data_IF_800621071489
#
_entry.id   IF_800621071489
#
_cell.length_a   1.000
_cell.length_b   1.000
_cell.length_c   1.000
_cell.angle_alpha   90.00
_cell.angle_beta   90.00
_cell.angle_gamma   90.00
#
_symmetry.space_group_name_H-M   'P 1'
#
loop_
_entity.id
_entity.type
_entity.pdbx_description
1 polymer ?
#
# COMPACT_ATOMS: atom_id res chain seq x y z
N UNK A 1 -13.01 -1.86 25.40
CA UNK A 1 -12.88 -2.54 24.69
C UNK A 1 -11.90 -2.23 24.73
N UNK A 2 -11.24 -2.04 24.30
CA UNK A 2 -11.13 -2.37 23.96
C UNK A 2 -10.94 -3.21 23.21
N UNK A 3 -10.36 -3.09 23.70
CA UNK A 3 -10.06 -4.10 23.07
C UNK A 3 -10.10 -3.86 20.84
N UNK A 4 -10.99 -2.82 20.70
CA UNK A 4 -10.64 -3.03 19.75
C UNK A 4 -8.93 -2.53 19.33
N UNK A 5 -8.44 -1.59 20.08
CA UNK A 5 -7.15 -1.82 19.59
C UNK A 5 -6.27 -2.75 19.22
N UNK A 6 -6.56 -3.45 20.15
CA UNK A 6 -5.53 -5.30 19.62
C UNK A 6 -6.31 -5.49 18.31
N UNK A 7 -7.45 -4.90 17.34
CA UNK A 7 -7.51 -5.48 16.41
C UNK A 7 -7.29 -4.52 15.35
N UNK A 8 -6.53 -3.36 15.50
CA UNK A 8 -6.16 -2.40 14.57
C UNK A 8 -4.90 -3.33 14.18
N UNK A 9 -5.19 -2.92 12.29
CA UNK A 9 -4.33 -3.06 11.49
C UNK A 9 -2.99 -2.59 11.86
N UNK A 10 -1.95 -3.07 11.34
CA UNK A 10 -0.98 -2.58 11.12
C UNK A 10 -0.96 -2.02 9.55
N UNK A 11 -0.20 -0.51 9.64
CA UNK A 11 -0.36 0.04 8.24
C UNK A 11 0.47 0.58 7.58
N UNK A 12 1.05 0.27 6.50
CA UNK A 12 2.21 0.97 6.08
C UNK A 12 2.29 2.36 5.94
N UNK A 13 3.53 2.93 6.19
CA UNK A 13 3.67 4.43 6.79
C UNK A 13 4.78 4.84 5.71
N UNK A 14 5.11 6.36 5.90
CA UNK A 14 6.57 6.71 5.63
C UNK A 14 7.11 7.89 6.31
N UNK A 15 8.25 8.12 7.27
CA UNK A 15 8.59 8.20 7.87
C UNK A 15 10.00 9.34 7.70
N UNK A 16 10.42 10.26 7.65
CA UNK A 16 11.61 10.95 7.91
C UNK A 16 11.90 11.64 9.05
N UNK A 17 13.18 12.73 9.29
CA UNK A 17 13.16 13.07 10.36
C UNK A 17 12.59 14.37 11.12
N UNK A 18 11.02 14.31 10.33
CA UNK A 18 9.67 15.41 10.51
C UNK A 18 9.02 14.69 11.41
N UNK A 19 8.90 13.15 11.01
CA UNK A 19 8.23 12.25 11.65
C UNK A 19 7.14 11.44 10.85
N UNK A 20 6.11 10.76 11.24
CA UNK A 20 5.72 9.91 10.41
C UNK A 20 4.56 10.45 9.65
N UNK A 21 4.19 9.64 8.92
CA UNK A 21 3.23 10.25 7.70
C UNK A 21 1.78 9.16 6.90
N UNK A 22 0.86 9.26 7.48
CA UNK A 22 -0.22 8.22 7.33
C UNK A 22 -0.87 8.00 5.51
N UNK A 23 -0.40 6.95 5.20
CA UNK A 23 -0.94 6.93 3.67
C UNK A 23 -1.81 6.53 3.30
N UNK A 24 -2.19 6.89 2.18
CA UNK A 24 -3.64 6.58 1.59
C UNK A 24 -4.12 5.14 1.38
N UNK A 25 -4.91 4.32 2.14
CA UNK A 25 -4.83 3.05 1.90
C UNK A 25 -6.32 2.77 1.21
N UNK A 26 -5.86 1.55 -0.20
CA UNK A 26 -6.62 1.15 -0.92
C UNK A 26 -6.66 0.00 -1.08
N UNK A 27 -7.81 -0.41 -0.82
CA UNK A 27 -8.47 -2.35 -1.36
C UNK A 27 -8.06 -2.64 -2.51
N UNK A 28 -7.77 -3.06 -2.98
CA UNK A 28 -7.04 -3.15 -4.33
C UNK A 28 -8.05 -4.64 -4.44
N UNK A 29 -7.70 -5.64 -3.52
CA UNK A 29 -9.20 -6.97 -3.67
C UNK A 29 -8.82 -7.76 -2.61
N UNK A 30 -9.58 -8.25 -2.17
CA UNK A 30 -10.19 -8.95 -1.39
C UNK A 30 -10.41 -10.36 -1.63
N UNK A 31 -10.13 -11.43 -0.37
CA UNK A 31 -10.46 -12.81 -1.10
C UNK A 31 -11.20 -13.22 0.53
N UNK A 32 -12.07 -13.10 0.29
CA UNK A 32 -12.64 -13.78 1.38
C UNK A 32 -13.72 -15.13 1.54
N UNK A 33 -13.80 -15.53 2.86
CA UNK A 33 -15.24 -16.68 2.74
C UNK A 33 -16.58 -16.38 3.20
N UNK A 34 -16.94 -17.14 2.61
CA UNK A 34 -18.72 -17.78 3.02
C UNK A 34 -19.31 -18.53 3.73
N UNK A 35 -19.62 -18.56 4.77
CA UNK A 35 -19.30 -19.58 5.26
C UNK A 35 -20.83 -20.36 4.86
N UNK A 36 -21.75 -20.10 4.88
CA UNK A 36 -23.24 -20.65 4.39
C UNK A 36 -22.71 -21.16 3.17
N UNK A 37 -22.41 -20.87 2.21
CA UNK A 37 -21.68 -21.57 1.25
C UNK A 37 -20.27 -22.59 0.97
N UNK A 38 -20.07 -22.08 1.99
CA UNK A 38 -18.43 -23.10 1.97
C UNK A 38 -17.94 -22.75 1.05
N UNK A 39 -17.55 -21.44 0.18
CA UNK A 39 -16.48 -21.09 -0.79
C UNK A 39 -16.70 -19.69 -0.63
N UNK A 40 -14.97 -19.30 -0.98
CA UNK A 40 -14.17 -18.43 -1.36
C UNK A 40 -14.81 -17.08 -2.17
N UNK A 41 -14.81 -15.89 -2.02
CA UNK A 41 -15.49 -14.90 -2.92
C UNK A 41 -14.60 -14.08 -2.90
N UNK A 42 -14.23 -13.50 -4.00
CA UNK A 42 -13.09 -12.55 -4.26
C UNK A 42 -13.58 -10.71 -5.07
N UNK A 43 -13.06 -10.01 -4.54
CA UNK A 43 -13.68 -8.70 -4.95
C UNK A 43 -12.47 -7.64 -5.36
N UNK A 44 -12.97 -6.51 -5.60
CA UNK A 44 -11.59 -5.49 -6.63
C UNK A 44 -11.92 -4.72 -6.17
N UNK A 45 -11.04 -3.37 -6.11
CA UNK A 45 -11.43 -2.28 -5.49
C UNK A 45 -10.16 -1.26 -6.87
N UNK A 46 -9.85 0.05 -6.65
CA UNK A 46 -9.69 0.67 -7.88
C UNK A 46 -7.79 0.75 -7.17
N UNK A 47 -6.69 0.60 -8.20
CA UNK A 47 -5.69 0.68 -7.94
C UNK A 47 -5.22 2.07 -8.50
N UNK A 48 -3.63 3.02 -7.62
CA UNK A 48 -3.49 3.88 -7.82
C UNK A 48 -3.85 4.43 -9.43
N UNK A 49 -2.83 3.15 -10.56
CA UNK A 49 -3.27 4.31 -11.48
C UNK A 49 -4.46 4.53 -11.70
N UNK A 50 -5.24 4.30 -11.33
CA UNK A 50 -6.79 4.09 -11.86
C UNK A 50 -6.96 5.56 -11.13
N UNK A 51 -6.87 5.47 -10.44
CA UNK A 51 -7.21 7.09 -9.72
C UNK A 51 -6.66 8.69 -10.47
N UNK A 52 -5.42 8.03 -10.86
CA UNK A 52 -4.47 9.37 -11.14
C UNK A 52 -5.12 9.47 -12.66
N UNK A 53 -5.72 8.36 -13.52
CA UNK A 53 -6.44 8.56 -14.53
C UNK A 53 -7.45 9.04 -14.59
N UNK A 54 -8.42 9.08 -13.24
CA UNK A 54 -9.72 9.25 -13.05
C UNK A 54 -9.15 10.81 -12.27
N UNK A 55 -8.40 11.46 -11.97
CA UNK A 55 -8.20 12.49 -11.12
C UNK A 55 -8.91 13.02 -9.90
N UNK A 56 -8.39 11.06 -9.64
CA UNK A 56 -9.03 11.33 -8.17
C UNK A 56 -8.00 11.12 -7.06
N UNK A 57 -6.93 12.34 -7.16
CA UNK A 57 -5.75 12.06 -6.43
C UNK A 57 -5.68 13.30 -5.04
N UNK A 58 -6.57 13.91 -4.69
CA UNK A 58 -6.68 14.39 -3.44
C UNK A 58 -6.61 14.08 -2.47
N UNK A 59 -6.94 13.30 -1.99
CA UNK A 59 -6.87 12.30 -0.51
C UNK A 59 -5.87 12.05 -0.77
N UNK A 60 -4.65 11.50 -1.36
CA UNK A 60 -2.93 11.09 -1.69
C UNK A 60 -2.34 12.45 -0.50
N UNK A 61 -1.50 12.01 0.82
CA UNK A 61 -0.85 12.67 1.34
C UNK A 61 0.59 13.02 0.51
N UNK A 62 1.12 14.28 0.80
CA UNK A 62 2.04 15.04 -0.46
C UNK A 62 2.85 14.93 0.79
N UNK A 63 4.18 14.54 0.29
CA UNK A 63 5.57 14.37 0.98
C UNK A 63 6.66 14.73 0.27
N UNK A 64 7.29 15.43 1.11
CA UNK A 64 8.35 15.77 0.17
C UNK A 64 10.11 15.16 0.09
N UNK A 65 10.47 15.01 -0.42
CA UNK A 65 11.63 13.91 -0.57
C UNK A 65 12.88 15.00 0.73
N UNK A 66 13.09 13.76 1.11
CA UNK A 66 14.96 13.95 2.21
C UNK A 66 15.35 12.70 2.33
N UNK A 67 16.47 13.33 2.70
CA UNK A 67 17.39 11.91 2.29
C UNK A 67 17.35 10.51 3.31
N UNK A 68 16.74 11.11 4.93
CA UNK A 68 16.23 10.18 5.53
C UNK A 68 14.93 9.70 5.58
N UNK A 69 14.30 9.63 4.08
CA UNK A 69 12.70 9.23 3.86
C UNK A 69 12.87 8.12 3.68
N UNK A 70 11.71 7.15 4.66
CA UNK A 70 11.85 5.92 4.36
C UNK A 70 10.58 5.22 4.66
N UNK A 71 10.07 4.11 4.40
CA UNK A 71 8.78 3.64 4.40
C UNK A 71 8.89 2.34 5.47
N UNK A 72 7.70 2.24 6.08
CA UNK A 72 8.03 1.39 7.32
C UNK A 72 6.79 0.26 6.84
N UNK A 73 7.67 -0.61 6.66
CA UNK A 73 6.28 -2.14 6.18
C UNK A 73 6.52 -2.97 7.38
N UNK A 74 4.82 -3.16 7.72
CA UNK A 74 5.10 -3.64 8.90
C UNK A 74 5.07 -5.23 8.95
N UNK A 75 5.79 -6.07 9.61
CA UNK A 75 6.52 -7.58 9.67
C UNK A 75 4.89 -8.48 9.51
N UNK A 76 3.95 -8.32 9.48
CA UNK A 76 2.67 -8.86 9.55
C UNK A 76 2.55 -8.62 8.35
N UNK A 77 2.53 -7.97 7.29
CA UNK A 77 2.37 -8.02 6.13
C UNK A 77 3.26 -8.50 5.23
N UNK A 78 3.16 -8.76 3.95
CA UNK A 78 4.23 -9.01 2.88
C UNK A 78 4.36 -8.28 1.87
N UNK A 79 5.71 -7.42 1.68
CA UNK A 79 5.81 -6.81 0.88
C UNK A 79 5.73 -7.08 -0.84
N UNK A 80 4.63 -6.81 -1.50
CA UNK A 80 4.78 -7.47 -2.89
C UNK A 80 5.64 -6.62 -4.02
N UNK A 81 5.20 -5.40 -3.84
CA UNK A 81 6.10 -4.38 -4.73
C UNK A 81 6.32 -3.09 -4.69
N UNK A 82 6.61 -1.78 -5.19
CA UNK A 82 6.35 -0.18 -5.18
C UNK A 82 6.46 -0.12 -6.43
N UNK A 83 5.63 0.62 -6.63
CA UNK A 83 5.64 1.36 -8.18
C UNK A 83 5.12 2.94 -8.05
N UNK A 84 6.20 3.69 -8.93
CA UNK A 84 6.61 4.90 -8.78
C UNK A 84 5.58 5.48 -10.01
N UNK A 85 4.80 6.42 -10.80
CA UNK A 85 4.47 6.81 -11.32
C UNK A 85 4.38 8.24 -11.28
N UNK A 86 4.60 8.53 -12.82
CA UNK A 86 4.70 10.33 -12.60
C UNK A 86 3.17 10.92 -12.69
N UNK A 87 3.27 12.10 -12.99
CA UNK A 87 1.98 12.86 -13.23
C UNK A 87 0.72 11.98 -13.85
N UNK A 88 1.37 11.84 -15.25
CA UNK A 88 0.71 11.18 -16.52
C UNK A 88 0.45 9.82 -16.10
N UNK A 89 1.08 8.98 -15.09
CA UNK A 89 0.08 7.48 -14.42
C UNK A 89 1.01 6.66 -15.31
N UNK A 90 2.32 7.27 -15.32
CA UNK A 90 3.34 6.33 -16.92
C UNK A 90 3.89 5.96 -15.16
N UNK A 91 4.99 4.96 -15.35
CA UNK A 91 5.11 3.93 -14.73
C UNK A 91 7.09 4.62 -14.63
N UNK A 92 7.28 5.01 -13.83
CA UNK A 92 9.22 5.37 -13.82
C UNK A 92 9.48 4.51 -12.95
N UNK A 93 9.50 4.03 -11.86
CA UNK A 93 10.26 3.03 -11.76
C UNK A 93 9.46 1.87 -10.78
N UNK A 94 9.97 0.61 -11.04
CA UNK A 94 8.93 -0.29 -10.37
C UNK A 94 10.37 -1.40 -9.64
N UNK A 95 9.59 -1.99 -8.17
CA UNK A 95 10.53 -2.70 -7.20
C UNK A 95 9.93 -3.75 -6.50
N UNK A 96 10.52 -4.90 -6.68
CA UNK A 96 9.59 -5.82 -6.01
C UNK A 96 10.03 -6.03 -4.93
N UNK A 97 9.43 -6.26 -3.60
CA UNK A 97 9.44 -6.71 -2.55
C UNK A 97 11.48 -6.30 -1.66
N UNK A 98 12.05 -5.69 -2.00
CA UNK A 98 13.49 -5.47 -2.30
C UNK A 98 13.68 -4.78 -0.41
N UNK A 99 13.35 -3.20 -0.63
CA UNK A 99 14.04 -2.01 0.12
C UNK A 99 12.61 -1.50 0.50
N UNK A 100 12.78 -1.50 2.08
CA UNK A 100 11.60 -0.13 2.56
C UNK A 100 12.65 1.41 2.81
N UNK A 101 14.09 1.08 2.35
CA UNK A 101 14.99 2.62 3.25
C UNK A 101 15.24 4.13 1.70
N UNK A 102 14.22 3.44 0.92
CA UNK A 102 13.75 4.72 -0.01
C UNK A 102 14.84 5.16 -0.77
N UNK A 103 16.17 4.25 -0.80
CA UNK A 103 17.63 4.78 -1.29
C UNK A 103 16.89 4.80 -2.75
N UNK A 104 15.94 3.93 -3.45
CA UNK A 104 15.85 4.58 -4.70
C UNK A 104 15.03 5.55 -5.45
N UNK A 105 14.37 6.26 -4.40
CA UNK A 105 13.31 7.52 -4.81
C UNK A 105 15.15 8.25 -4.89
N UNK A 106 16.27 8.52 -4.77
CA UNK A 106 16.98 9.21 -4.81
C UNK A 106 17.41 9.44 -6.27
N UNK A 107 17.03 8.83 -6.93
CA UNK A 107 17.83 8.70 -8.28
C UNK A 107 16.60 8.80 -9.05
N UNK A 108 14.94 9.30 -8.91
CA UNK A 108 14.65 10.19 -9.53
C UNK A 108 14.81 11.88 -9.30
N UNK A 109 14.28 12.14 -11.11
CA UNK A 109 14.54 13.69 -11.18
C UNK A 109 13.35 14.16 -10.58
N UNK A 110 14.08 16.04 -10.68
CA UNK A 110 13.47 16.54 -9.74
C UNK A 110 11.82 16.55 -10.31
N UNK A 111 10.80 16.40 -9.54
CA UNK A 111 9.64 16.14 -10.04
C UNK A 111 8.67 16.35 -9.19
N UNK A 112 6.89 15.41 -9.96
CA UNK A 112 5.97 15.23 -8.38
C UNK A 112 5.82 13.31 -9.44
N UNK A 113 5.38 12.91 -8.79
CA UNK A 113 5.14 11.40 -8.41
C UNK A 113 4.11 11.03 -7.67
N UNK A 114 3.77 9.79 -8.03
CA UNK A 114 2.84 9.17 -7.16
C UNK A 114 3.61 7.63 -6.63
N UNK A 115 3.71 7.40 -5.54
CA UNK A 115 3.54 6.21 -5.28
C UNK A 115 3.03 5.11 -5.01
N UNK A 116 2.94 3.97 -4.93
CA UNK A 116 1.82 3.05 -4.26
C UNK A 116 3.12 1.79 -3.91
N UNK A 117 3.01 1.61 -2.62
CA UNK A 117 3.50 0.38 -1.85
C UNK A 117 2.44 -0.87 -1.57
N UNK A 118 2.61 -1.81 -2.44
CA UNK A 118 1.80 -2.77 -2.67
C UNK A 118 1.76 -4.34 -1.71
N UNK A 119 1.02 -4.63 -1.27
CA UNK A 119 1.37 -5.21 0.58
C UNK A 119 0.47 -6.54 0.61
N UNK A 120 0.44 -7.50 0.68
CA UNK A 120 -0.74 -8.95 0.97
C UNK A 120 -0.92 -9.00 2.19
N UNK A 121 -2.11 -9.14 2.90
CA UNK A 121 -2.19 -9.01 4.46
C UNK A 121 -3.28 -10.52 4.32
N UNK A 122 -2.68 -11.13 5.38
CA UNK A 122 -3.15 -12.32 5.52
C UNK A 122 -4.09 -11.99 6.45
N UNK A 123 -5.14 -13.12 6.50
CA UNK A 123 -6.95 -12.69 7.24
C UNK A 123 -6.97 -14.03 8.07
N UNK A 124 -8.29 -14.46 8.22
CA UNK A 124 -8.48 -15.68 8.61
C UNK A 124 -8.59 -16.82 7.91
N UNK A 125 -7.59 -18.02 9.10
CA UNK A 125 -7.81 -19.57 8.51
C UNK A 125 -8.93 -19.87 8.89
N UNK A 126 -9.59 -20.95 7.29
CA UNK A 126 -10.43 -21.45 7.39
C UNK A 126 -9.82 -22.52 7.54
N UNK A 127 -10.42 -23.07 8.58
CA UNK A 127 -10.41 -24.48 8.37
C UNK A 127 -11.00 -25.89 7.98
N UNK A 128 -11.89 -25.83 7.32
CA UNK A 128 -12.39 -26.45 6.54
C UNK A 128 -11.91 -26.20 5.44
N UNK A 129 -11.02 -25.85 4.98
CA UNK A 129 -11.09 -25.54 3.72
C UNK A 129 -9.27 -25.51 3.48
N UNK A 130 -8.38 -25.42 4.83
CA UNK A 130 -7.03 -25.22 4.83
C UNK A 130 -6.35 -24.13 4.06
N UNK A 131 -7.46 -22.74 4.19
CA UNK A 131 -7.08 -21.78 3.49
C UNK A 131 -7.26 -20.70 3.79
N UNK A 132 -6.02 -19.55 3.52
CA UNK A 132 -6.72 -18.03 4.61
C UNK A 132 -6.95 -17.16 3.53
N UNK A 133 -8.13 -16.54 4.35
CA UNK A 133 -8.69 -15.03 3.44
C UNK A 133 -7.17 -14.26 3.60
N UNK A 134 -7.64 -13.14 2.82
CA UNK A 134 -6.41 -12.16 2.65
C UNK A 134 -6.79 -11.28 1.95
N UNK A 135 -6.25 -10.23 1.81
CA UNK A 135 -6.56 -8.72 0.91
C UNK A 135 -5.48 -8.23 0.38
N UNK A 136 -5.38 -7.60 -0.77
CA UNK A 136 -4.25 -6.89 -1.07
C UNK A 136 -4.53 -5.42 -1.22
N UNK A 137 -3.50 -4.68 -0.91
CA UNK A 137 -3.86 -3.47 -0.60
C UNK A 137 -2.86 -2.64 -0.96
N UNK A 138 -3.19 -1.17 -1.41
CA UNK A 138 -1.42 -0.43 -2.29
C UNK A 138 -1.89 1.00 -0.86
N UNK A 139 -0.67 1.36 -0.96
CA UNK A 139 -0.79 2.63 0.11
C UNK A 139 0.04 3.59 -0.47
N UNK A 140 -0.64 4.51 -0.83
CA UNK A 140 -0.16 5.65 -1.85
C UNK A 140 -0.20 7.36 -1.09
N UNK A 141 0.45 8.28 -1.71
CA UNK A 141 1.22 9.29 -1.48
C UNK A 141 1.32 9.90 -2.47
N UNK A 142 1.53 11.29 -2.42
CA UNK A 142 2.79 11.89 -3.58
C UNK A 142 3.65 12.24 -3.37
N UNK A 143 5.06 12.11 -3.77
CA UNK A 143 5.68 12.28 -3.41
C UNK A 143 6.75 13.92 -4.06
N UNK A 144 7.12 14.61 -3.80
CA UNK A 144 7.88 15.86 -4.40
C UNK A 144 9.54 15.53 -4.28
N UNK A 145 9.99 16.20 -5.55
CA UNK A 145 11.43 16.13 -5.20
C UNK A 145 11.89 17.39 -5.89
#
# INVERSE_FOLDING_TARGET
METLDEKEEAHVMAEDSDGYYALCRLIVATYGYVEEEDCFVSDSGPRLHNLIFDGDTEEFPVIRWSEDFSLIIPHEVELGSITVLNENGEKVLGLDSESSDGKYFSELPVGTYYVAVEIDRKGDYIEARDEYTYSVEQYAFCLKK
#
